data_IF_628806686522
#
_entry.id   IF_628806686522
#
_cell.length_a   1.000
_cell.length_b   1.000
_cell.length_c   1.000
_cell.angle_alpha   90.00
_cell.angle_beta   90.00
_cell.angle_gamma   90.00
#
_symmetry.space_group_name_H-M   'P 1'
#
loop_
_entity.id
_entity.type
_entity.pdbx_description
1 polymer ?
#
# COMPACT_ATOMS: atom_id res chain seq x y z
N UNK A 1 16.98 -1.60 12.15
CA UNK A 1 15.51 -1.58 12.18
C UNK A 1 15.34 -0.70 13.50
N UNK A 2 14.32 0.17 13.08
CA UNK A 2 13.41 0.64 14.64
C UNK A 2 12.24 0.06 15.03
N UNK A 3 12.02 0.38 16.08
CA UNK A 3 10.89 0.10 17.06
C UNK A 3 9.79 -0.12 16.20
N UNK A 4 9.24 1.57 15.15
CA UNK A 4 8.48 1.95 14.38
C UNK A 4 8.23 0.79 13.33
N UNK A 5 9.25 0.45 12.70
CA UNK A 5 9.43 -0.56 11.22
C UNK A 5 8.99 -1.90 12.45
N UNK A 6 9.59 -2.38 13.43
CA UNK A 6 9.18 -3.84 14.10
C UNK A 6 7.47 -3.58 14.19
N UNK A 7 7.08 -2.77 14.34
CA UNK A 7 5.23 -2.62 14.77
C UNK A 7 4.83 -2.53 13.59
N UNK A 8 5.59 -1.72 12.26
CA UNK A 8 4.70 -2.38 10.91
C UNK A 8 4.73 -3.54 10.14
N UNK A 9 5.87 -4.13 10.43
CA UNK A 9 5.99 -5.90 10.34
C UNK A 9 4.79 -7.05 10.75
N UNK A 10 4.69 -6.39 12.38
CA UNK A 10 3.95 -7.00 13.15
C UNK A 10 2.57 -6.72 12.95
N UNK A 11 2.30 -5.56 12.64
CA UNK A 11 0.86 -5.27 11.99
C UNK A 11 0.39 -5.83 10.88
N UNK A 12 1.35 -5.99 9.49
CA UNK A 12 1.06 -7.06 8.96
C UNK A 12 1.04 -7.86 8.66
N UNK A 13 1.90 -8.64 8.97
CA UNK A 13 2.03 -10.44 9.59
C UNK A 13 0.44 -10.57 9.63
N UNK A 14 -0.39 -10.17 11.00
CA UNK A 14 -1.24 -9.98 11.50
C UNK A 14 -2.39 -9.95 10.19
N UNK A 15 -2.20 -8.86 9.46
CA UNK A 15 -3.18 -8.75 8.36
C UNK A 15 -3.49 -9.35 7.79
N UNK A 16 -2.11 -10.12 7.55
CA UNK A 16 -2.27 -11.64 6.08
C UNK A 16 -2.98 -12.83 6.94
N UNK A 17 -2.46 -13.10 8.18
CA UNK A 17 -2.84 -14.45 8.54
C UNK A 17 -4.57 -14.18 8.96
N UNK A 18 -5.07 -13.16 9.42
CA UNK A 18 -6.52 -12.97 9.84
C UNK A 18 -6.93 -13.34 7.90
N UNK A 19 -6.43 -12.31 6.75
CA UNK A 19 -7.27 -12.59 5.55
C UNK A 19 -6.71 -14.20 5.30
N UNK A 20 -5.75 -14.89 5.23
CA UNK A 20 -5.74 -16.31 5.48
C UNK A 20 -6.47 -17.25 5.43
N UNK A 21 -7.34 -17.01 6.95
CA UNK A 21 -8.03 -17.60 7.69
C UNK A 21 -9.34 -17.27 6.95
N UNK A 22 -9.86 -15.98 6.15
CA UNK A 22 -11.13 -16.06 5.60
C UNK A 22 -11.17 -16.53 4.11
N UNK A 23 -9.91 -16.65 3.04
CA UNK A 23 -10.01 -16.94 2.28
C UNK A 23 -9.17 -17.94 1.60
N UNK A 24 -10.23 -19.38 0.59
CA UNK A 24 -9.64 -20.19 0.31
C UNK A 24 -8.57 -20.37 -0.90
N UNK A 25 -8.44 -19.64 -2.06
CA UNK A 25 -7.75 -19.71 -2.79
C UNK A 25 -6.46 -18.99 -2.65
N UNK A 26 -6.56 -18.12 -1.86
CA UNK A 26 -5.24 -17.62 -2.02
C UNK A 26 -4.29 -17.75 -0.47
N UNK A 27 -4.51 -18.49 -0.27
CA UNK A 27 -4.22 -19.00 1.57
C UNK A 27 -3.18 -19.03 1.63
N UNK A 28 -2.25 -19.90 0.56
CA UNK A 28 -0.68 -20.17 1.02
C UNK A 28 0.11 -18.91 0.59
N UNK A 29 -0.13 -18.03 -0.05
CA UNK A 29 0.70 -16.57 -0.68
C UNK A 29 0.41 -15.53 0.63
N UNK A 30 -0.98 -16.26 1.13
CA UNK A 30 -0.71 -14.67 2.13
C UNK A 30 0.13 -15.55 3.32
N UNK A 31 -0.02 -16.74 3.55
CA UNK A 31 0.86 -17.41 4.85
C UNK A 31 2.11 -16.70 4.53
N UNK A 32 2.66 -16.97 3.02
CA UNK A 32 4.02 -16.92 2.58
C UNK A 32 4.38 -15.43 3.21
N UNK A 33 3.44 -14.23 2.43
CA UNK A 33 3.84 -12.90 2.96
C UNK A 33 4.04 -12.82 4.41
N UNK A 34 2.80 -13.36 5.24
CA UNK A 34 3.07 -13.64 6.86
C UNK A 34 4.03 -14.09 7.18
N UNK A 35 5.05 -15.02 6.61
CA UNK A 35 6.04 -15.82 7.10
C UNK A 35 7.00 -14.46 6.65
N UNK A 36 7.22 -14.05 5.90
CA UNK A 36 8.44 -12.86 5.70
C UNK A 36 8.07 -11.68 6.43
N UNK A 37 6.96 -10.98 6.92
CA UNK A 37 6.83 -10.14 7.84
C UNK A 37 7.25 -10.40 9.51
N UNK A 38 6.84 -11.97 9.47
CA UNK A 38 6.95 -12.00 10.98
C UNK A 38 8.65 -12.34 11.24
N UNK A 39 9.41 -12.73 9.96
CA UNK A 39 11.05 -12.48 9.60
C UNK A 39 11.67 -11.39 10.05
N UNK A 40 11.11 -10.58 9.37
CA UNK A 40 11.45 -8.97 9.07
C UNK A 40 11.12 -8.39 10.71
N UNK A 41 9.48 -8.81 11.29
CA UNK A 41 9.73 -8.48 12.86
C UNK A 41 11.03 -9.32 13.92
N UNK A 42 12.10 -9.87 13.29
CA UNK A 42 12.11 -10.39 14.33
C UNK A 42 12.03 -12.06 14.81
N UNK A 43 10.54 -12.46 14.29
CA UNK A 43 10.00 -13.61 15.47
C UNK A 43 9.86 -14.71 14.77
N UNK A 44 11.29 -15.15 14.74
CA UNK A 44 11.68 -16.06 13.85
C UNK A 44 10.90 -17.52 14.03
N UNK A 45 10.15 -17.87 15.33
CA UNK A 45 9.60 -18.87 15.87
C UNK A 45 8.18 -19.26 14.97
N UNK A 46 7.66 -18.12 14.81
CA UNK A 46 6.05 -17.53 14.27
C UNK A 46 6.89 -18.00 12.34
N UNK A 47 7.73 -17.34 12.08
CA UNK A 47 7.77 -17.05 10.27
C UNK A 47 8.39 -18.70 10.23
N UNK A 48 9.01 -19.63 11.06
CA UNK A 48 9.27 -20.97 10.42
C UNK A 48 8.08 -21.74 10.32
N UNK A 49 7.19 -21.60 11.69
CA UNK A 49 5.63 -22.38 11.69
C UNK A 49 4.87 -22.29 10.45
N UNK A 50 5.07 -20.88 10.02
CA UNK A 50 4.09 -20.84 8.32
C UNK A 50 5.08 -21.37 7.67
N UNK A 51 5.98 -20.93 7.40
CA UNK A 51 7.12 -21.56 6.28
C UNK A 51 6.32 -23.19 5.94
N UNK A 52 6.77 -23.80 7.19
CA UNK A 52 6.76 -25.28 7.84
C UNK A 52 4.99 -25.47 7.14
N UNK A 53 3.85 -25.01 7.32
CA UNK A 53 2.89 -25.25 7.32
C UNK A 53 2.69 -25.01 5.56
N UNK A 54 2.98 -23.79 5.23
CA UNK A 54 2.76 -23.68 3.56
C UNK A 54 3.56 -25.16 3.12
N UNK A 55 4.96 -25.35 3.50
CA UNK A 55 5.42 -26.49 2.71
C UNK A 55 4.50 -28.37 2.83
N UNK A 56 4.36 -28.09 4.31
CA UNK A 56 3.36 -29.07 5.09
C UNK A 56 1.97 -29.21 3.97
N UNK A 57 1.07 -28.36 3.65
CA UNK A 57 -0.36 -28.22 3.04
C UNK A 57 -0.32 -28.68 1.78
N UNK A 58 0.81 -28.78 1.20
CA UNK A 58 1.29 -29.33 -0.28
C UNK A 58 0.43 -28.26 -1.19
N UNK A 59 0.30 -28.67 -2.72
CA UNK A 59 -0.14 -28.03 -3.72
C UNK A 59 0.87 -27.17 -4.48
N UNK A 60 0.37 -26.29 -5.52
CA UNK A 60 1.66 -25.74 -6.38
C UNK A 60 2.31 -24.43 -5.65
N UNK A 61 1.60 -23.89 -4.48
CA UNK A 61 2.07 -22.97 -4.30
C UNK A 61 3.52 -23.55 -3.42
N UNK A 62 3.19 -24.65 -2.60
CA UNK A 62 4.24 -25.06 -2.06
C UNK A 62 5.63 -25.36 -2.63
N UNK A 63 5.62 -25.43 -3.71
CA UNK A 63 7.11 -25.24 -4.47
C UNK A 63 8.10 -23.99 -4.10
N UNK A 64 6.76 -22.59 -4.56
CA UNK A 64 7.41 -21.48 -4.11
C UNK A 64 7.40 -21.10 -2.85
N UNK A 65 6.38 -22.18 -1.43
CA UNK A 65 7.49 -21.84 0.24
C UNK A 65 8.51 -22.70 0.02
N UNK A 66 8.94 -23.74 -0.07
CA UNK A 66 10.33 -24.50 -0.10
C UNK A 66 11.64 -23.54 -0.67
N UNK A 67 11.07 -22.97 -1.71
CA UNK A 67 12.13 -21.69 -1.92
C UNK A 67 12.71 -20.89 -1.04
N UNK A 68 11.77 -20.04 -0.53
CA UNK A 68 11.61 -19.44 0.37
C UNK A 68 11.79 -19.26 1.69
N UNK A 69 11.50 -20.83 2.23
CA UNK A 69 11.92 -21.25 3.15
C UNK A 69 13.20 -21.61 3.34
N UNK A 70 14.17 -21.97 2.04
CA UNK A 70 15.28 -22.11 1.95
C UNK A 70 16.05 -20.86 2.65
N UNK A 71 15.61 -19.60 1.51
CA UNK A 71 16.24 -17.96 1.80
C UNK A 71 16.22 -18.24 4.13
N UNK A 72 14.97 -18.22 4.02
CA UNK A 72 14.97 -17.78 5.77
C UNK A 72 15.90 -18.82 6.24
N UNK A 73 15.97 -20.32 6.12
CA UNK A 73 16.90 -20.86 6.77
C UNK A 73 18.56 -20.66 6.53
N UNK A 74 18.69 -19.76 5.45
CA UNK A 74 19.91 -19.13 5.11
C UNK A 74 20.22 -17.87 5.88
N UNK A 75 19.16 -17.23 5.97
CA UNK A 75 19.39 -16.23 6.66
C UNK A 75 19.81 -16.39 8.26
N UNK A 76 19.22 -17.59 8.90
CA UNK A 76 19.61 -18.23 10.13
C UNK A 76 20.62 -18.30 10.35
N UNK A 77 21.51 -18.84 9.19
CA UNK A 77 22.97 -19.32 9.13
C UNK A 77 22.61 -20.97 9.14
N UNK A 78 21.77 -21.52 8.37
CA UNK A 78 21.17 -22.80 8.72
C UNK A 78 21.58 -23.45 7.16
N UNK A 79 22.75 -23.32 6.61
CA UNK A 79 22.65 -23.67 5.42
C UNK A 79 22.71 -24.98 4.82
N UNK A 80 22.67 -26.06 5.54
CA UNK A 80 22.65 -27.48 5.27
C UNK A 80 21.32 -27.42 5.12
N UNK A 81 20.43 -26.96 6.18
CA UNK A 81 18.99 -27.40 5.93
C UNK A 81 18.24 -26.39 4.81
N UNK A 82 18.67 -25.11 4.65
CA UNK A 82 18.31 -24.70 3.55
C UNK A 82 18.91 -25.73 1.85
N UNK A 83 19.88 -25.83 1.99
CA UNK A 83 20.04 -26.26 0.84
C UNK A 83 19.68 -27.87 0.43
N UNK A 84 18.94 -28.67 1.67
CA UNK A 84 18.22 -30.04 1.96
C UNK A 84 16.97 -29.32 1.43
N UNK A 85 16.10 -28.17 2.03
CA UNK A 85 15.35 -28.22 1.31
C UNK A 85 15.09 -27.67 -0.48
N UNK A 86 16.01 -26.99 -0.79
CA UNK A 86 16.03 -26.55 -1.96
C UNK A 86 16.42 -28.09 -2.85
N UNK A 87 17.05 -29.08 -2.67
CA UNK A 87 17.33 -30.55 -3.14
C UNK A 87 16.20 -31.13 -2.95
N UNK A 88 15.68 -31.20 -2.41
CA UNK A 88 14.04 -31.62 -2.44
C UNK A 88 13.01 -30.77 -3.02
N UNK A 89 13.27 -29.53 -3.56
CA UNK A 89 12.30 -28.99 -4.39
C UNK A 89 13.06 -28.90 -5.97
N UNK A 90 14.08 -29.61 -6.04
CA UNK A 90 14.81 -30.15 -7.32
C UNK A 90 14.37 -31.09 -8.09
N UNK A 91 13.99 -32.24 -6.77
CA UNK A 91 13.63 -33.57 -7.03
C UNK A 91 12.66 -33.46 -7.68
N UNK A 92 11.57 -32.92 -6.70
CA UNK A 92 9.95 -32.60 -7.36
C UNK A 92 9.65 -32.08 -8.70
N UNK A 93 10.65 -31.67 -9.22
CA UNK A 93 10.65 -30.70 -10.39
C UNK A 93 9.30 -30.03 -10.80
N UNK A 94 8.63 -29.39 -10.00
CA UNK A 94 7.72 -28.50 -10.22
C UNK A 94 7.68 -28.20 -11.27
N UNK A 95 6.03 -27.62 -12.38
CA UNK A 95 6.08 -27.18 -13.55
C UNK A 95 5.45 -25.53 -13.09
N UNK A 96 5.91 -25.14 -12.33
CA UNK A 96 5.81 -23.63 -12.18
C UNK A 96 7.21 -22.74 -11.97
N UNK A 97 6.88 -21.95 -12.79
CA UNK A 97 8.37 -20.85 -13.00
C UNK A 97 9.16 -20.30 -11.58
N UNK A 98 8.03 -19.53 -10.72
CA UNK A 98 8.46 -18.88 -10.12
C UNK A 98 8.97 -19.57 -8.59
N UNK A 99 8.87 -20.94 -8.62
CA UNK A 99 9.78 -21.81 -7.32
C UNK A 99 11.07 -22.03 -7.99
N UNK A 100 11.76 -21.72 -9.43
CA UNK A 100 12.89 -21.88 -9.91
C UNK A 100 13.57 -20.64 -9.79
N UNK A 101 12.82 -19.02 -9.85
CA UNK A 101 13.02 -17.91 -9.78
C UNK A 101 13.36 -17.91 -8.45
N UNK A 102 12.80 -17.96 -7.56
CA UNK A 102 12.78 -18.21 -5.89
C UNK A 102 14.14 -18.38 -5.76
N UNK A 103 14.60 -20.07 -5.83
CA UNK A 103 15.36 -20.44 -5.74
C UNK A 103 16.49 -20.16 -6.43
N UNK A 104 16.60 -19.35 -7.69
CA UNK A 104 17.83 -19.07 -8.21
C UNK A 104 18.03 -17.75 -7.35
N UNK A 105 17.10 -16.62 -6.97
CA UNK A 105 17.57 -15.47 -6.09
C UNK A 105 17.71 -16.01 -4.84
N UNK A 106 17.51 -16.72 -3.91
CA UNK A 106 17.78 -17.56 -2.49
C UNK A 106 19.55 -17.60 -2.83
N UNK A 107 19.65 -18.64 -3.88
CA UNK A 107 20.92 -18.80 -4.78
C UNK A 107 22.32 -17.59 -4.52
N UNK A 108 21.49 -16.83 -5.62
CA UNK A 108 22.26 -15.78 -5.88
C UNK A 108 22.81 -14.89 -4.94
N UNK A 109 22.13 -14.27 -3.49
CA UNK A 109 21.85 -13.52 -2.55
C UNK A 109 22.84 -14.13 -1.38
N UNK A 110 22.70 -15.67 -1.67
CA UNK A 110 24.28 -16.36 -0.67
C UNK A 110 25.39 -16.26 -1.09
N UNK A 111 25.60 -15.80 -2.94
CA UNK A 111 26.85 -15.96 -3.14
C UNK A 111 27.26 -17.43 -4.44
N UNK A 112 26.21 -18.35 -4.21
CA UNK A 112 26.39 -19.45 -5.09
C UNK A 112 25.85 -19.49 -6.21
N UNK A 113 26.47 -18.10 -7.24
CA UNK A 113 26.14 -17.49 -8.74
C UNK A 113 25.94 -18.83 -9.54
N UNK A 114 26.38 -19.96 -9.24
CA UNK A 114 27.27 -20.97 -10.02
C UNK A 114 25.52 -21.90 -10.32
N UNK A 115 25.42 -21.59 -8.90
CA UNK A 115 23.56 -22.79 -8.47
C UNK A 115 22.77 -21.78 -8.88
N UNK A 116 22.36 -20.49 -8.97
CA UNK A 116 21.22 -19.66 -8.83
C UNK A 116 21.44 -20.04 -10.77
N UNK A 117 22.54 -20.12 -11.54
CA UNK A 117 22.35 -20.16 -12.82
C UNK A 117 21.63 -21.54 -13.31
N UNK A 118 22.32 -22.44 -12.53
CA UNK A 118 21.66 -23.52 -12.63
C UNK A 118 20.12 -24.04 -12.71
N UNK A 119 19.43 -23.42 -11.57
CA UNK A 119 18.64 -23.00 -11.23
C UNK A 119 17.26 -22.21 -12.50
N UNK A 120 17.72 -21.11 -12.54
CA UNK A 120 17.08 -19.93 -13.95
C UNK A 120 17.10 -20.72 -15.25
N UNK A 121 18.54 -21.52 -15.39
CA UNK A 121 17.96 -22.52 -16.56
C UNK A 121 17.01 -23.34 -16.67
N UNK A 122 16.88 -24.09 -15.04
CA UNK A 122 16.09 -25.29 -15.08
C UNK A 122 15.15 -24.78 -15.12
N UNK A 123 14.50 -23.93 -14.60
CA UNK A 123 12.74 -23.33 -14.69
C UNK A 123 12.96 -23.14 -15.83
N UNK A 124 13.49 -22.26 -16.75
CA UNK A 124 13.09 -21.98 -18.44
C UNK A 124 13.20 -23.27 -19.28
N UNK A 125 13.87 -24.37 -19.10
CA UNK A 125 14.14 -25.66 -19.79
C UNK A 125 13.08 -26.38 -19.59
N UNK A 126 12.62 -26.48 -18.16
CA UNK A 126 11.37 -27.39 -17.58
C UNK A 126 9.55 -26.80 -17.99
N UNK A 127 9.39 -25.26 -17.44
CA UNK A 127 8.58 -24.90 -17.62
C UNK A 127 8.28 -24.20 -19.34
N UNK A 128 9.00 -23.88 -19.91
CA UNK A 128 8.81 -23.47 -21.06
C UNK A 128 8.92 -24.41 -22.16
N UNK A 129 10.09 -25.27 -21.92
CA UNK A 129 10.72 -26.26 -23.04
C UNK A 129 12.04 -25.61 -23.43
N UNK A 130 12.36 -26.33 -24.84
CA UNK A 130 13.91 -26.13 -25.25
C UNK A 130 13.67 -24.22 -25.42
N UNK A 131 14.77 -23.89 -25.17
CA UNK A 131 15.24 -22.66 -26.04
C UNK A 131 15.03 -22.13 -27.67
N UNK A 132 13.52 -21.55 -27.69
CA UNK A 132 13.26 -20.91 -29.13
C UNK A 132 13.43 -19.29 -28.88
N UNK A 133 13.23 -18.65 -30.13
CA UNK A 133 13.79 -17.44 -30.67
C UNK A 133 12.64 -16.64 -30.12
N UNK A 134 12.40 -15.79 -28.94
CA UNK A 134 11.43 -15.34 -27.99
C UNK A 134 11.37 -13.90 -28.13
N UNK A 135 10.95 -12.84 -28.39
CA UNK A 135 10.65 -11.47 -28.63
C UNK A 135 10.25 -11.24 -27.51
N UNK A 136 10.89 -9.38 -27.13
CA UNK A 136 10.36 -9.06 -25.94
C UNK A 136 8.78 -8.67 -25.73
N UNK A 137 7.92 -8.81 -26.58
CA UNK A 137 6.51 -8.37 -26.62
C UNK A 137 5.88 -9.78 -25.64
N UNK A 138 6.43 -10.95 -25.96
CA UNK A 138 6.00 -12.27 -25.85
C UNK A 138 6.73 -12.75 -24.02
N UNK A 139 7.73 -12.51 -24.02
CA UNK A 139 8.53 -12.11 -22.62
C UNK A 139 7.61 -11.09 -21.54
N UNK A 140 7.12 -10.01 -22.14
CA UNK A 140 6.81 -9.13 -21.66
C UNK A 140 5.40 -9.63 -21.02
N UNK A 141 4.73 -10.44 -21.82
CA UNK A 141 3.46 -11.15 -21.91
C UNK A 141 3.29 -12.36 -20.42
N UNK A 142 4.67 -13.01 -19.93
CA UNK A 142 4.73 -13.86 -19.10
C UNK A 142 6.14 -13.26 -18.09
N UNK A 143 4.97 -12.33 -17.01
CA UNK A 143 5.91 -11.67 -15.79
C UNK A 143 7.17 -13.09 -15.25
N UNK A 144 6.80 -14.05 -14.95
CA UNK A 144 7.50 -15.88 -14.74
C UNK A 144 8.62 -15.88 -15.54
N UNK A 145 8.20 -15.57 -16.96
CA UNK A 145 9.70 -15.69 -17.90
C UNK A 145 10.37 -14.64 -17.47
N UNK A 146 9.94 -13.50 -17.74
CA UNK A 146 10.90 -12.25 -17.29
C UNK A 146 11.64 -12.27 -16.16
N UNK A 147 11.14 -12.76 -15.29
CA UNK A 147 12.14 -12.99 -14.02
C UNK A 147 13.03 -14.21 -13.93
N UNK A 148 12.83 -15.42 -14.39
CA UNK A 148 13.33 -16.13 -14.58
C UNK A 148 15.38 -15.61 -15.91
N UNK A 149 14.51 -15.13 -16.60
CA UNK A 149 15.55 -14.15 -18.05
C UNK A 149 16.43 -13.20 -17.12
N UNK A 150 15.26 -12.64 -16.05
CA UNK A 150 16.56 -11.63 -15.13
C UNK A 150 17.36 -12.01 -14.46
N UNK A 151 17.13 -12.90 -13.75
CA UNK A 151 17.89 -13.42 -12.72
C UNK A 151 19.05 -14.07 -13.60
N UNK A 152 19.01 -14.74 -14.06
CA UNK A 152 20.01 -15.41 -15.50
C UNK A 152 20.42 -13.93 -15.78
N UNK A 153 20.12 -13.32 -16.59
CA UNK A 153 21.15 -12.29 -17.10
C UNK A 153 22.22 -11.81 -15.98
N UNK A 154 21.22 -11.42 -14.76
CA UNK A 154 22.17 -10.86 -13.38
C UNK A 154 23.28 -11.56 -13.18
N UNK A 155 22.68 -12.86 -13.09
CA UNK A 155 24.08 -14.21 -12.52
C UNK A 155 25.17 -14.38 -13.48
N UNK A 156 24.81 -14.25 -14.70
CA UNK A 156 25.95 -14.64 -15.97
C UNK A 156 26.73 -13.09 -15.82
N UNK A 157 26.21 -11.92 -16.11
CA UNK A 157 27.36 -10.70 -15.88
C UNK A 157 28.05 -10.91 -14.58
N UNK A 158 27.28 -11.31 -13.12
CA UNK A 158 28.31 -11.79 -12.09
C UNK A 158 29.30 -12.57 -12.30
N UNK A 159 28.92 -13.51 -12.91
CA UNK A 159 29.77 -14.45 -13.52
C UNK A 159 30.38 -14.13 -14.35
N UNK A 160 31.05 -12.80 -15.20
CA UNK A 160 31.69 -12.38 -16.10
C UNK A 160 31.60 -12.94 -17.68
N UNK A 161 30.48 -13.45 -18.14
CA UNK A 161 29.80 -14.35 -18.92
C UNK A 161 29.29 -13.21 -19.88
N UNK A 162 29.49 -13.41 -21.08
CA UNK A 162 28.82 -12.48 -22.33
C UNK A 162 27.75 -12.72 -22.30
N UNK A 163 26.64 -11.72 -22.01
CA UNK A 163 25.39 -11.20 -22.56
C UNK A 163 24.91 -12.94 -23.88
N UNK A 164 23.79 -13.37 -24.13
CA UNK A 164 23.15 -13.50 -25.06
C UNK A 164 22.48 -12.86 -25.49
N UNK A 165 21.55 -13.30 -26.41
CA UNK A 165 20.43 -13.11 -26.95
C UNK A 165 18.58 -12.89 -26.14
N UNK A 166 18.91 -13.75 -25.08
CA UNK A 166 17.85 -13.90 -24.29
C UNK A 166 18.04 -13.21 -22.96
N UNK A 167 19.71 -12.97 -22.52
CA UNK A 167 20.10 -11.88 -21.90
C UNK A 167 18.89 -9.84 -22.17
N UNK A 168 19.69 -10.02 -23.74
CA UNK A 168 19.26 -8.68 -24.18
C UNK A 168 17.51 -8.55 -24.87
N UNK A 169 16.99 -9.71 -24.84
CA UNK A 169 15.19 -9.50 -25.00
C UNK A 169 14.82 -9.37 -23.40
N UNK A 170 15.26 -9.98 -22.41
CA UNK A 170 14.79 -9.67 -21.30
C UNK A 170 14.88 -8.19 -20.32
N UNK A 171 16.52 -7.48 -21.13
CA UNK A 171 16.89 -6.17 -20.89
C UNK A 171 15.72 -5.46 -21.94
N UNK A 172 14.74 -5.64 -22.69
CA UNK A 172 14.09 -4.41 -23.44
C UNK A 172 12.48 -4.89 -23.01
N UNK A 173 12.32 -6.21 -22.48
CA UNK A 173 10.94 -6.56 -21.68
C UNK A 173 10.97 -5.75 -20.61
N UNK A 174 12.03 -5.76 -19.66
CA UNK A 174 11.95 -4.97 -18.28
C UNK A 174 12.10 -3.61 -18.43
N UNK A 175 12.56 -2.75 -19.54
CA UNK A 175 12.49 -1.51 -20.08
C UNK A 175 10.69 -1.25 -20.52
N UNK A 176 10.25 -2.40 -21.65
CA UNK A 176 9.09 -1.65 -21.51
C UNK A 176 7.78 -1.94 -20.70
N UNK A 177 8.23 -2.77 -19.63
CA UNK A 177 7.87 -3.01 -18.14
C UNK A 177 7.79 -1.43 -17.38
N UNK A 178 8.64 -1.12 -17.79
CA UNK A 178 8.85 0.54 -16.48
C UNK A 178 8.17 1.35 -17.08
N UNK A 179 8.51 1.63 -18.40
CA UNK A 179 7.52 2.53 -19.27
C UNK A 179 6.01 2.16 -18.80
N UNK A 180 5.34 0.90 -19.32
CA UNK A 180 4.43 0.74 -18.92
C UNK A 180 3.57 1.59 -17.48
N UNK A 181 4.46 0.79 -16.31
CA UNK A 181 4.02 0.94 -14.75
C UNK A 181 4.45 2.72 -15.04
N UNK A 182 5.31 3.14 -15.21
CA UNK A 182 5.54 4.81 -15.25
C UNK A 182 4.22 5.42 -15.68
N UNK A 183 3.64 5.35 -17.10
CA UNK A 183 2.30 5.41 -17.99
C UNK A 183 1.05 5.27 -16.92
N UNK A 184 1.01 4.06 -16.45
CA UNK A 184 -0.17 3.73 -15.48
C UNK A 184 -0.13 4.73 -14.16
N UNK A 185 0.88 4.85 -13.47
CA UNK A 185 1.13 5.71 -11.77
C UNK A 185 1.09 6.85 -12.46
N UNK A 186 1.21 7.90 -13.86
CA UNK A 186 1.09 8.66 -14.54
C UNK A 186 -0.41 8.92 -14.43
N UNK A 187 -1.12 7.92 -15.05
CA UNK A 187 -2.46 8.42 -15.49
C UNK A 187 -3.18 7.91 -14.16
N UNK A 188 -2.67 7.32 -12.95
CA UNK A 188 -3.24 7.31 -11.52
C UNK A 188 -3.57 8.20 -11.15
N UNK A 189 -2.17 8.87 -11.11
CA UNK A 189 -1.87 10.38 -10.62
C UNK A 189 -2.49 12.00 -11.29
N UNK A 190 -2.73 11.48 -12.30
CA UNK A 190 -3.83 12.11 -13.38
C UNK A 190 -5.00 12.54 -13.14
N UNK A 191 -5.34 10.66 -12.80
CA UNK A 191 -6.99 10.55 -11.96
C UNK A 191 -6.88 10.91 -10.89
N UNK A 192 -5.91 10.97 -10.12
CA UNK A 192 -5.84 11.50 -8.46
C UNK A 192 -5.67 12.87 -8.62
N UNK A 193 -5.27 13.63 -9.62
CA UNK A 193 -4.78 15.26 -9.59
C UNK A 193 -5.97 16.69 -9.33
N UNK A 194 -7.18 15.81 -8.71
CA UNK A 194 -8.08 16.24 -8.19
C UNK A 194 -7.96 16.35 -6.38
N UNK A 195 -7.22 16.95 -6.26
CA UNK A 195 -6.74 16.90 -4.79
C UNK A 195 -7.89 17.53 -3.99
N UNK A 196 -8.63 16.53 -3.45
CA UNK A 196 -9.91 16.37 -2.57
C UNK A 196 -9.26 16.45 -1.59
N UNK A 197 -9.17 18.33 -1.02
CA UNK A 197 -9.28 18.01 0.48
C UNK A 197 -10.81 18.13 1.28
N UNK A 198 -11.19 17.17 2.13
CA UNK A 198 -12.36 17.40 3.04
C UNK A 198 -12.05 17.99 4.27
N UNK A 199 -12.81 18.28 4.81
CA UNK A 199 -12.88 18.55 6.27
C UNK A 199 -14.26 18.74 6.78
N UNK A 200 -14.48 17.78 8.25
CA UNK A 200 -15.30 17.46 8.57
C UNK A 200 -16.29 18.51 9.34
N UNK A 201 -17.41 18.99 8.91
CA UNK A 201 -18.07 19.80 10.03
C UNK A 201 -19.31 18.81 10.91
N UNK A 202 -19.53 19.02 12.05
CA UNK A 202 -19.94 18.63 13.38
C UNK A 202 -21.27 19.53 13.16
N UNK A 203 -22.81 19.43 12.65
CA UNK A 203 -24.15 19.76 13.43
C UNK A 203 -24.18 20.02 14.88
N UNK A 204 -24.84 20.84 15.30
CA UNK A 204 -24.83 21.40 16.78
C UNK A 204 -24.43 19.91 17.64
N UNK A 205 -25.65 19.25 17.27
CA UNK A 205 -26.27 18.28 18.36
C UNK A 205 -25.14 17.28 18.49
N UNK A 206 -24.19 16.99 16.94
CA UNK A 206 -23.25 16.04 17.30
C UNK A 206 -21.94 16.62 17.85
N UNK A 207 -22.07 17.60 17.73
CA UNK A 207 -20.54 18.65 17.77
C UNK A 207 -20.62 18.63 19.71
N UNK A 208 -21.84 18.63 20.48
CA UNK A 208 -22.54 18.64 21.83
C UNK A 208 -22.12 17.09 22.21
N UNK A 209 -22.14 16.26 21.12
CA UNK A 209 -22.15 15.12 21.98
C UNK A 209 -20.88 14.37 21.69
N UNK A 210 -20.33 14.96 20.88
CA UNK A 210 -18.45 14.38 20.29
C UNK A 210 -17.85 15.26 21.71
N UNK A 211 -17.89 16.43 21.93
CA UNK A 211 -17.52 16.67 23.40
C UNK A 211 -17.94 16.40 24.80
N UNK A 212 -19.29 15.78 24.93
CA UNK A 212 -19.50 15.00 25.68
C UNK A 212 -18.56 13.69 25.72
N UNK A 213 -18.33 13.08 24.91
CA UNK A 213 -17.54 11.77 24.49
C UNK A 213 -16.56 11.81 24.68
N UNK A 214 -15.47 12.99 24.57
CA UNK A 214 -14.25 12.80 24.39
C UNK A 214 -13.63 14.26 24.68
N UNK A 215 -13.64 15.13 25.96
CA UNK A 215 -14.09 16.08 26.71
C UNK A 215 -12.20 16.45 26.25
N UNK A 216 -11.76 17.29 24.92
CA UNK A 216 -10.45 17.52 24.98
C UNK A 216 -10.28 17.40 22.90
N UNK A 217 -11.28 16.97 22.26
CA UNK A 217 -11.41 16.63 20.71
C UNK A 217 -11.01 18.01 20.01
N UNK A 218 -11.86 19.47 20.89
CA UNK A 218 -10.87 21.19 20.23
C UNK A 218 -10.30 21.67 21.84
N UNK A 219 -9.08 21.43 21.69
CA UNK A 219 -8.58 22.62 22.32
C UNK A 219 -8.65 23.77 22.16
N UNK A 220 -9.01 24.97 22.45
CA UNK A 220 -8.81 25.91 22.21
C UNK A 220 -10.16 26.86 22.13
N UNK A 221 -11.39 26.10 22.60
CA UNK A 221 -12.78 26.94 23.36
C UNK A 221 -12.37 28.03 24.41
N UNK A 222 -12.42 28.78 24.59
CA UNK A 222 -12.53 29.89 25.57
C UNK A 222 -13.93 30.09 26.01
N UNK A 223 -13.97 29.64 27.88
CA UNK A 223 -15.72 30.09 27.68
C UNK A 223 -16.59 31.05 27.74
N UNK A 224 -15.97 32.31 26.58
CA UNK A 224 -16.67 33.43 26.37
C UNK A 224 -17.14 33.25 24.86
N UNK A 225 -17.88 32.02 24.90
CA UNK A 225 -18.94 31.95 22.97
C UNK A 225 -19.58 31.13 23.01
N UNK A 226 -20.54 30.90 22.22
CA UNK A 226 -20.98 29.44 21.49
C UNK A 226 -20.39 28.34 20.92
N UNK A 227 -19.74 27.56 21.97
CA UNK A 227 -18.67 26.48 21.24
C UNK A 227 -18.93 26.07 19.88
N UNK A 228 -20.26 25.97 19.42
CA UNK A 228 -20.47 25.65 17.97
C UNK A 228 -19.81 26.66 16.79
N UNK A 229 -20.10 27.86 17.34
CA UNK A 229 -19.71 29.00 16.37
C UNK A 229 -18.20 29.01 16.58
N UNK A 230 -17.65 28.71 17.45
CA UNK A 230 -16.24 28.58 17.41
C UNK A 230 -15.80 27.32 16.26
N UNK A 231 -16.42 26.28 16.57
CA UNK A 231 -16.02 24.81 15.44
C UNK A 231 -17.03 25.41 13.64
N UNK A 232 -17.63 26.26 13.71
CA UNK A 232 -17.93 27.01 13.17
C UNK A 232 -16.86 27.81 11.67
N UNK A 233 -16.11 28.78 12.69
CA UNK A 233 -14.82 29.56 12.40
C UNK A 233 -13.71 28.47 11.73
N UNK A 234 -13.28 27.47 12.62
CA UNK A 234 -12.65 26.34 12.21
C UNK A 234 -12.37 25.90 11.12
N UNK A 235 -13.63 25.50 10.92
CA UNK A 235 -13.56 24.72 9.55
C UNK A 235 -13.77 25.99 8.13
N UNK A 236 -14.11 26.75 8.41
CA UNK A 236 -14.59 28.07 7.43
C UNK A 236 -12.97 28.18 6.91
N UNK A 237 -12.09 28.69 8.38
CA UNK A 237 -10.52 28.43 8.28
C UNK A 237 -9.60 28.13 7.50
N UNK A 238 -9.64 26.76 7.81
CA UNK A 238 -9.09 25.51 7.61
C UNK A 238 -9.36 25.28 5.94
N UNK A 239 -10.71 25.94 5.69
CA UNK A 239 -11.04 25.75 3.79
C UNK A 239 -10.31 26.58 2.91
N UNK A 240 -10.60 28.08 3.84
CA UNK A 240 -9.57 29.40 3.22
C UNK A 240 -8.21 29.14 3.22
N UNK A 241 -7.55 28.15 4.07
CA UNK A 241 -6.04 28.23 4.93
C UNK A 241 -5.64 27.17 3.46
N UNK A 242 -6.30 26.43 2.82
CA UNK A 242 -6.37 25.16 2.14
C UNK A 242 -6.05 26.07 0.75
N UNK A 243 -7.36 26.83 0.50
CA UNK A 243 -7.30 27.30 -0.41
C UNK A 243 -5.93 28.52 -0.94
N UNK A 244 -5.57 28.91 0.25
CA UNK A 244 -4.53 30.37 0.18
C UNK A 244 -3.21 29.27 -0.51
N UNK A 245 -3.03 28.28 0.29
CA UNK A 245 -1.80 27.31 0.05
C UNK A 245 -1.86 26.50 -1.08
N UNK A 246 -2.85 26.03 -1.60
CA UNK A 246 -3.23 25.61 -3.11
C UNK A 246 -2.94 26.61 -4.11
N UNK A 247 -3.23 28.08 -4.05
CA UNK A 247 -3.17 29.12 -4.90
C UNK A 247 -1.57 29.17 -5.50
N UNK A 248 -1.67 29.01 -6.72
CA UNK A 248 -0.20 28.91 -7.53
C UNK A 248 0.09 30.57 -7.07
N UNK A 249 1.39 30.67 -6.98
CA UNK A 249 2.09 32.13 -7.35
C UNK A 249 2.16 32.27 -8.79
N UNK A 250 1.37 33.83 -9.72
CA UNK A 250 1.19 33.79 -10.32
C UNK A 250 1.62 33.33 -11.83
N UNK A 251 0.71 32.67 -12.70
CA UNK A 251 1.25 32.07 -14.56
C UNK A 251 1.26 30.12 -14.24
N UNK A 252 0.23 29.81 -13.89
CA UNK A 252 0.10 28.69 -14.84
C UNK A 252 -1.48 28.92 -14.87
N UNK A 253 -2.32 28.51 -16.16
CA UNK A 253 -3.71 28.55 -16.70
C UNK A 253 -3.96 27.15 -15.89
N UNK A 254 -3.27 25.86 -16.00
CA UNK A 254 -3.84 24.54 -16.39
C UNK A 254 -3.40 23.62 -15.06
N UNK A 255 -3.26 24.57 -13.78
CA UNK A 255 -2.71 23.79 -12.56
C UNK A 255 -4.18 23.22 -12.05
N UNK A 256 -4.50 22.01 -11.40
CA UNK A 256 -5.94 21.37 -11.22
C UNK A 256 -6.14 22.08 -9.96
N UNK A 257 -7.66 22.85 -9.70
CA UNK A 257 -7.78 23.28 -8.81
C UNK A 257 -8.42 22.55 -8.14
N UNK A 258 -7.98 21.93 -6.49
CA UNK A 258 -8.53 21.50 -5.34
C UNK A 258 -9.65 21.96 -5.40
N UNK A 259 -10.06 20.33 -5.15
CA UNK A 259 -11.36 20.48 -4.91
C UNK A 259 -12.04 20.38 -2.86
N UNK A 260 -12.27 21.27 -2.69
CA UNK A 260 -12.39 21.75 -1.20
C UNK A 260 -14.08 21.55 -1.17
N UNK A 261 -13.96 19.74 -0.10
CA UNK A 261 -15.25 18.69 0.35
C UNK A 261 -15.26 19.28 1.62
N UNK A 262 -16.64 19.76 2.23
CA UNK A 262 -17.36 19.63 3.41
C UNK A 262 -17.70 18.38 3.80
N UNK A 263 -17.08 17.44 4.52
CA UNK A 263 -18.12 16.70 5.16
C UNK A 263 -18.83 16.49 6.56
N UNK A 264 -20.50 16.32 6.27
CA UNK A 264 -20.82 16.08 7.70
C UNK A 264 -21.07 15.09 8.39
N UNK A 265 -20.29 15.19 9.62
CA UNK A 265 -19.87 14.05 10.77
C UNK A 265 -20.79 13.92 11.47
N UNK A 266 -20.97 12.61 11.97
CA UNK A 266 -22.15 11.63 13.23
C UNK A 266 -21.02 11.08 13.89
N UNK A 267 -21.59 11.58 15.21
CA UNK A 267 -20.51 10.67 16.71
C UNK A 267 -20.49 9.48 16.31
N UNK A 268 -21.48 8.75 16.74
CA UNK A 268 -21.30 7.40 15.96
C UNK A 268 -20.79 6.85 15.36
N UNK A 269 -21.02 6.95 13.85
CA UNK A 269 -19.90 6.88 13.00
C UNK A 269 -18.57 6.92 13.00
N UNK A 270 -17.92 8.17 13.68
CA UNK A 270 -16.47 8.91 14.07
C UNK A 270 -16.23 7.88 14.88
N UNK A 271 -16.78 7.48 16.18
CA UNK A 271 -16.32 6.27 16.87
C UNK A 271 -16.11 5.28 16.49
N UNK A 272 -16.89 4.38 15.62
CA UNK A 272 -16.71 3.32 15.06
C UNK A 272 -15.38 3.53 14.33
N UNK A 273 -14.94 4.64 13.31
CA UNK A 273 -14.01 4.98 12.37
C UNK A 273 -12.66 4.81 13.08
N UNK A 274 -12.55 5.18 14.07
CA UNK A 274 -11.33 5.54 15.36
C UNK A 274 -11.23 4.18 15.78
N UNK A 275 -11.91 3.20 16.72
CA UNK A 275 -11.91 2.04 16.82
C UNK A 275 -11.37 1.30 15.99
N UNK A 276 -11.71 0.86 15.04
CA UNK A 276 -11.64 0.03 13.45
C UNK A 276 -9.78 0.27 12.91
N UNK A 277 -9.35 1.76 13.37
CA UNK A 277 -8.51 2.20 12.44
C UNK A 277 -7.40 2.18 13.80
N UNK A 278 -7.43 2.01 15.35
CA UNK A 278 -6.82 2.02 16.18
C UNK A 278 -6.29 3.51 16.31
N UNK A 279 -7.30 4.74 16.40
CA UNK A 279 -7.02 6.13 16.13
C UNK A 279 -7.46 7.15 17.69
N UNK A 280 -6.38 7.97 17.54
CA UNK A 280 -6.79 8.54 19.00
C UNK A 280 -8.19 9.67 18.85
N UNK A 281 -9.55 9.33 19.02
CA UNK A 281 -10.33 10.13 19.00
C UNK A 281 -10.19 12.13 19.34
N UNK A 282 -9.65 12.03 19.94
CA UNK A 282 -9.09 13.86 20.37
C UNK A 282 -8.24 14.12 19.55
N UNK A 283 -7.34 13.47 18.94
CA UNK A 283 -6.55 14.33 18.09
C UNK A 283 -7.10 14.69 16.40
N UNK A 284 -5.99 15.94 16.34
CA UNK A 284 -6.69 16.20 15.08
C UNK A 284 -6.92 15.52 13.37
N UNK A 285 -5.44 14.34 13.29
CA UNK A 285 -5.36 13.44 12.52
C UNK A 285 -6.46 12.64 12.13
N UNK A 286 -7.09 12.28 13.33
CA UNK A 286 -8.22 11.27 13.34
C UNK A 286 -9.62 12.08 12.86
N UNK A 287 -9.71 13.70 12.86
CA UNK A 287 -10.89 14.00 12.35
C UNK A 287 -10.45 14.01 10.39
N UNK A 288 -9.50 14.48 10.43
CA UNK A 288 -8.69 14.49 9.12
C UNK A 288 -9.02 13.21 8.23
N UNK A 289 -8.93 12.05 8.75
CA UNK A 289 -8.82 11.11 8.19
C UNK A 289 -10.37 10.16 8.02
N UNK A 290 -11.06 10.44 8.83
CA UNK A 290 -12.32 10.23 9.07
C UNK A 290 -12.77 11.27 7.86
N UNK A 291 -12.60 12.62 7.83
CA UNK A 291 -13.20 13.54 6.61
C UNK A 291 -12.61 12.89 5.24
N UNK A 292 -11.70 12.34 5.09
CA UNK A 292 -11.20 11.48 3.97
C UNK A 292 -11.55 10.12 3.98
N UNK A 293 -12.07 9.62 4.34
CA UNK A 293 -13.05 8.62 4.68
C UNK A 293 -14.65 8.93 4.29
N UNK A 294 -14.85 9.69 4.85
CA UNK A 294 -16.31 10.08 4.18
C UNK A 294 -16.50 10.98 2.60
N UNK A 295 -15.53 11.36 2.44
CA UNK A 295 -15.29 11.68 0.97
C UNK A 295 -15.55 10.56 0.15
N UNK A 296 -14.60 9.36 0.51
CA UNK A 296 -14.19 8.27 -0.32
C UNK A 296 -15.58 7.60 -0.09
N UNK A 297 -16.77 7.68 1.18
CA UNK A 297 -17.86 7.41 0.99
C UNK A 297 -19.02 8.42 -0.09
N UNK A 298 -18.86 9.33 -0.30
CA UNK A 298 -19.21 9.97 -1.46
C UNK A 298 -20.18 10.96 -0.59
N UNK A 299 -20.08 11.32 0.62
CA UNK A 299 -20.68 11.68 1.79
C UNK A 299 -20.53 13.03 1.84
N UNK A 300 -20.27 14.07 0.89
CA UNK A 300 -19.76 15.24 1.16
C UNK A 300 -20.19 16.20 0.20
N UNK A 301 -20.37 17.35 0.56
CA UNK A 301 -20.77 18.65 0.13
C UNK A 301 -19.38 19.61 -1.09
N UNK A 302 -19.62 20.30 -2.41
CA UNK A 302 -18.55 21.21 -2.44
C UNK A 302 -18.69 22.60 -1.39
N UNK A 303 -17.23 23.31 -1.56
CA UNK A 303 -17.16 24.54 -1.30
C UNK A 303 -16.71 25.34 -1.14
N UNK A 304 -16.70 26.46 -1.81
CA UNK A 304 -17.44 27.18 -0.94
C UNK A 304 -18.86 26.86 -1.79
N UNK A 305 -19.70 27.06 -1.29
CA UNK A 305 -20.99 27.34 -1.77
C UNK A 305 -21.33 28.55 -2.73
N UNK A 306 -22.03 28.82 -3.94
CA UNK A 306 -22.57 29.61 -4.33
C UNK A 306 -22.52 30.63 -3.23
N UNK A 307 -22.20 31.90 -4.03
CA UNK A 307 -21.89 33.43 -3.06
C UNK A 307 -23.47 33.66 -2.30
N UNK A 308 -24.39 33.58 -3.24
CA UNK A 308 -25.70 33.74 -2.47
C UNK A 308 -26.39 32.20 -2.09
N UNK A 309 -26.13 31.08 -1.96
CA UNK A 309 -26.70 29.96 -2.32
C UNK A 309 -26.90 30.16 -0.28
N UNK A 310 -27.55 28.77 0.32
CA UNK A 310 -27.36 28.72 1.87
C UNK A 310 -26.28 28.68 2.06
N UNK A 311 -26.38 28.80 3.20
CA UNK A 311 -24.69 28.35 4.07
C UNK A 311 -24.69 27.15 4.85
N UNK A 312 -23.22 26.51 4.71
CA UNK A 312 -23.41 24.94 4.46
C UNK A 312 -23.67 24.51 6.13
N UNK A 313 -23.49 25.28 7.16
CA UNK A 313 -24.04 25.17 8.44
C UNK A 313 -25.10 24.61 8.96
N UNK A 314 -26.10 24.94 7.67
CA UNK A 314 -27.66 24.76 8.08
C UNK A 314 -28.34 25.92 7.89
N UNK A 315 -27.73 26.83 8.77
CA UNK A 315 -28.90 27.96 9.29
C UNK A 315 -29.62 28.91 8.03
N UNK A 316 -29.53 28.30 6.54
CA UNK A 316 -30.71 28.80 6.06
C UNK A 316 -30.48 30.25 5.42
N UNK A 317 -29.74 31.07 5.87
CA UNK A 317 -28.90 32.19 5.57
C UNK A 317 -27.80 32.30 3.92
N UNK A 318 -28.26 33.19 3.71
CA UNK A 318 -27.13 33.17 2.14
C UNK A 318 -25.43 32.91 2.46
N UNK A 319 -24.89 32.26 2.31
CA UNK A 319 -23.19 32.00 2.41
C UNK A 319 -22.69 32.77 2.99
N UNK A 320 -22.34 34.21 2.13
CA UNK A 320 -21.73 35.66 2.22
C UNK A 320 -22.48 36.34 3.82
N UNK A 321 -23.42 35.76 4.18
CA UNK A 321 -24.02 36.67 5.33
C UNK A 321 -23.79 35.55 6.36
N UNK A 322 -23.05 34.67 6.09
CA UNK A 322 -23.28 33.94 7.42
C UNK A 322 -21.74 33.37 7.81
N UNK A 323 -21.42 31.88 7.49
CA UNK A 323 -19.75 31.42 7.84
C UNK A 323 -18.79 31.88 6.82
N UNK A 324 -19.58 32.28 5.32
CA UNK A 324 -18.60 32.98 4.61
C UNK A 324 -18.58 34.80 4.30
N UNK A 325 -18.97 35.30 5.31
CA UNK A 325 -19.16 36.50 5.80
C UNK A 325 -17.36 36.43 6.55
N UNK A 326 -16.89 37.77 5.97
CA UNK A 326 -15.78 38.12 6.67
C UNK A 326 -15.74 38.79 7.72
N UNK A 327 -16.59 39.41 8.46
CA UNK A 327 -16.78 39.24 10.10
C UNK A 327 -16.71 38.14 10.99
N UNK A 328 -16.92 37.06 10.23
CA UNK A 328 -17.23 35.68 11.13
C UNK A 328 -15.95 34.89 11.21
N UNK A 329 -14.93 35.13 10.10
CA UNK A 329 -13.58 34.41 9.85
C UNK A 329 -12.71 34.99 10.23
N UNK A 330 -12.84 36.19 10.95
CA UNK A 330 -11.56 37.39 11.55
C UNK A 330 -11.01 36.55 12.82
#
# INVERSE_FOLDING_TARGET
MTVRDVTHHVAQARRFEREAGRRGADRATLLLEAAGEWHLAGEVDRAEELYRRVVADGGPESAVGRALYAGFLFDLGRAEQARARLAELWAARPGDPDAYECAAEVLEEVGDLAAALRWANAGIARCYGPLREVDSEEVLGDLALLDLLTVRSQVRAALDQPPDDWDGVAVLAREALGERWAELTREASERRSVEQVAVVYWPPEEFAELLRRWPGSYPGHTSTGDPHDAHRREVEATLRRAVADSAPAAHVSDAPRSTLLLAVGAVDDYADFVVDNDLDPTAPRSRAWYAADLARRGRTTEWPPGRNGTCWCGSERKYKKCCGAMTFGA
#
